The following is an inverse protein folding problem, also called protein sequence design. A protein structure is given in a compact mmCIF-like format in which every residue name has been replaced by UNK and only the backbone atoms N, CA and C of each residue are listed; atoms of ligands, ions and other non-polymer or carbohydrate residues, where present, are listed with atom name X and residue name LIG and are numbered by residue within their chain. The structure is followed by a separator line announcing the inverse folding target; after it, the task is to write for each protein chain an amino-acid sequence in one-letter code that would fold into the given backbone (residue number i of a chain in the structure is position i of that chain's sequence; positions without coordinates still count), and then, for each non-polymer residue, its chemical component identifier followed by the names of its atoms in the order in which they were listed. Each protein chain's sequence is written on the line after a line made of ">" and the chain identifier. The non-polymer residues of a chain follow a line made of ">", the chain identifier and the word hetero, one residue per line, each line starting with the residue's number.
data_IF_317549389913
#
_entry.id   IF_317549389913
#
_cell.length_a   1.000
_cell.length_b   1.000
_cell.length_c   1.000
_cell.angle_alpha   90.00
_cell.angle_beta   90.00
_cell.angle_gamma   90.00
#
_symmetry.space_group_name_H-M   'P 1'
#
loop_
_entity.id
_entity.type
_entity.pdbx_description
1 polymer ?
#
# COMPACT_ATOMS: atom_id res chain seq x y z
N UNK A 1 -10.06 4.35 -30.34
CA UNK A 1 -10.46 3.47 -28.63
C UNK A 1 -9.27 4.93 -27.59
N UNK A 2 -9.81 6.22 -27.47
CA UNK A 2 -9.13 7.07 -26.54
C UNK A 2 -8.44 6.81 -25.76
N UNK A 3 -7.22 7.39 -25.02
CA UNK A 3 -6.26 6.96 -24.21
C UNK A 3 -6.78 6.97 -22.16
N UNK A 4 -7.14 6.16 -22.10
CA UNK A 4 -7.03 5.75 -20.46
C UNK A 4 -5.96 5.95 -19.64
N UNK A 5 -4.89 6.96 -20.19
CA UNK A 5 -3.63 7.03 -19.29
C UNK A 5 -3.94 8.20 -18.70
N UNK A 6 -4.99 9.19 -18.40
CA UNK A 6 -5.46 10.21 -17.48
C UNK A 6 -5.89 10.05 -16.42
N UNK A 7 -6.77 8.99 -15.72
CA UNK A 7 -7.86 8.30 -14.98
C UNK A 7 -7.24 7.97 -13.82
N UNK A 8 -6.14 7.12 -13.88
CA UNK A 8 -5.75 6.65 -12.88
C UNK A 8 -4.60 8.34 -11.77
N UNK A 9 -4.05 8.91 -12.62
CA UNK A 9 -3.57 10.30 -11.80
C UNK A 9 -4.22 10.74 -11.28
N UNK A 10 -5.60 11.32 -11.87
CA UNK A 10 -6.54 12.13 -11.54
C UNK A 10 -7.02 11.69 -10.39
N UNK A 11 -7.59 10.35 -10.29
CA UNK A 11 -8.49 9.74 -9.23
C UNK A 11 -7.15 9.40 -7.91
N UNK A 12 -6.10 8.86 -8.29
CA UNK A 12 -5.10 9.18 -6.89
C UNK A 12 -5.61 10.70 -6.45
N UNK A 13 -5.01 11.59 -7.17
CA UNK A 13 -5.07 13.14 -6.89
C UNK A 13 -6.66 13.35 -5.72
N UNK A 14 -7.61 12.82 -6.68
CA UNK A 14 -9.01 13.25 -5.75
C UNK A 14 -9.25 12.32 -4.51
N UNK A 15 -9.05 11.09 -4.50
CA UNK A 15 -9.14 10.21 -3.42
C UNK A 15 -8.32 10.18 -2.41
N UNK A 16 -6.94 11.74 -2.56
CA UNK A 16 -6.18 11.31 -1.64
C UNK A 16 -6.22 13.12 -1.31
N UNK A 17 -6.78 13.51 -1.68
CA UNK A 17 -6.81 15.12 -1.36
C UNK A 17 -6.52 16.10 -1.08
N UNK A 18 -6.23 15.61 0.94
CA UNK A 18 -5.67 15.77 1.82
C UNK A 18 -4.30 15.99 1.73
N UNK A 19 -3.66 15.30 0.91
CA UNK A 19 -2.19 15.06 1.02
C UNK A 19 -1.68 15.90 -0.06
N UNK A 20 -0.03 15.60 0.23
CA UNK A 20 0.20 15.94 -1.55
C UNK A 20 1.06 14.71 -1.84
N UNK A 21 0.21 15.15 -3.53
CA UNK A 21 0.80 13.72 -4.50
C UNK A 21 2.01 14.07 -5.32
N UNK A 22 2.80 13.18 -5.32
CA UNK A 22 4.09 13.10 -6.22
C UNK A 22 3.82 11.55 -6.98
N UNK A 23 3.58 11.87 -8.44
CA UNK A 23 3.57 10.81 -9.08
C UNK A 23 4.04 10.58 -10.01
N UNK A 24 5.13 9.36 -10.15
CA UNK A 24 6.27 9.37 -11.12
C UNK A 24 5.95 7.77 -11.54
N UNK A 25 5.99 8.17 -13.40
CA UNK A 25 6.13 6.87 -14.37
C UNK A 25 7.26 6.06 -13.75
N UNK A 26 7.12 4.79 -14.32
CA UNK A 26 7.97 3.84 -13.91
C UNK A 26 8.66 2.88 -14.99
N UNK A 27 9.72 2.47 -15.25
CA UNK A 27 10.61 1.89 -16.40
C UNK A 27 9.58 0.30 -16.93
N UNK A 28 8.69 0.28 -16.49
CA UNK A 28 8.04 -1.11 -16.24
C UNK A 28 6.99 -0.73 -16.65
N UNK A 29 6.39 0.76 -17.26
CA UNK A 29 4.94 0.97 -17.19
C UNK A 29 4.70 1.32 -15.94
N UNK A 30 4.42 0.93 -14.62
CA UNK A 30 4.25 1.36 -13.52
C UNK A 30 4.19 2.67 -13.13
N UNK A 31 3.40 2.78 -11.60
CA UNK A 31 3.24 4.53 -11.28
C UNK A 31 4.18 4.10 -10.05
N UNK A 32 4.89 5.21 -9.41
CA UNK A 32 5.71 5.81 -8.18
C UNK A 32 4.25 6.78 -7.44
N UNK A 33 3.88 6.19 -6.73
CA UNK A 33 2.98 7.04 -5.93
C UNK A 33 4.11 7.58 -4.05
N UNK A 34 3.96 8.96 -4.53
CA UNK A 34 4.62 9.90 -2.94
C UNK A 34 3.16 10.47 -2.55
N UNK A 35 3.12 10.20 -0.79
CA UNK A 35 2.39 11.05 -0.25
C UNK A 35 3.19 11.68 0.84
N UNK A 36 3.04 12.63 0.70
CA UNK A 36 3.81 13.89 1.67
C UNK A 36 2.39 14.84 2.59
N UNK A 37 3.02 14.88 4.02
CA UNK A 37 1.80 15.65 4.65
C UNK A 37 1.91 16.92 4.51
N UNK A 38 0.98 18.05 3.95
CA UNK A 38 0.65 18.89 3.31
C UNK A 38 0.98 20.30 4.13
N UNK A 39 1.13 20.29 5.32
CA UNK A 39 1.35 21.14 6.38
C UNK A 39 3.33 21.17 6.14
N UNK A 40 3.83 20.06 6.76
CA UNK A 40 5.31 20.04 7.25
C UNK A 40 6.13 19.54 6.11
N UNK A 41 5.31 18.47 4.75
CA UNK A 41 5.87 18.58 3.60
C UNK A 41 6.68 17.20 3.76
N UNK A 42 6.77 17.04 5.01
CA UNK A 42 7.33 15.42 5.48
C UNK A 42 6.25 13.87 4.27
N UNK A 43 7.40 13.42 3.69
CA UNK A 43 7.25 11.97 3.11
C UNK A 43 6.29 10.79 3.82
N UNK A 44 5.55 10.81 3.93
CA UNK A 44 4.87 9.75 4.97
C UNK A 44 5.13 8.41 4.90
N UNK A 45 4.97 8.17 3.13
CA UNK A 45 5.20 6.79 2.86
C UNK A 45 5.04 7.18 0.96
N UNK A 46 5.62 5.89 0.45
CA UNK A 46 5.92 5.52 -1.32
C UNK A 46 5.55 4.21 -1.48
N UNK A 47 4.47 4.16 -2.62
CA UNK A 47 4.13 3.00 -3.12
C UNK A 47 4.49 2.55 -4.35
N UNK A 48 4.68 1.49 -4.50
CA UNK A 48 5.01 0.90 -5.92
C UNK A 48 3.61 0.46 -6.68
N UNK A 49 3.47 1.42 -7.81
CA UNK A 49 1.85 0.44 -8.04
C UNK A 49 2.14 0.07 -9.57
N UNK A 50 2.18 -1.30 -9.56
CA UNK A 50 2.06 -2.09 -11.31
C UNK A 50 1.37 -1.75 -12.14
N UNK A 51 1.79 -1.68 -13.58
CA UNK A 51 0.93 -1.20 -14.46
C UNK A 51 -0.57 -2.10 -14.57
N UNK A 52 0.04 -3.57 -13.88
CA UNK A 52 -2.05 -4.22 -13.53
C UNK A 52 -2.69 -3.82 -12.96
N UNK A 53 -2.25 -3.04 -11.97
CA UNK A 53 -3.11 -2.62 -10.64
C UNK A 53 -3.89 -1.15 -11.18
N UNK A 54 -2.82 -0.28 -11.83
CA UNK A 54 -3.52 0.86 -12.00
C UNK A 54 -4.49 1.25 -13.21
N UNK A 55 -4.06 0.58 -14.48
CA UNK A 55 -5.04 0.00 -15.33
C UNK A 55 -6.48 -0.36 -15.23
N UNK A 56 -6.42 -1.01 -14.38
CA UNK A 56 -8.15 -1.61 -14.29
C UNK A 56 -8.69 -1.13 -13.14
N UNK A 57 -9.44 -0.38 -13.31
CA UNK A 57 -10.67 0.58 -12.27
C UNK A 57 -10.72 -0.27 -10.73
N UNK A 58 -10.92 -1.12 -10.87
CA UNK A 58 -11.33 -2.52 -9.74
C UNK A 58 -10.25 -2.15 -8.75
N UNK A 59 -9.08 -2.90 -9.41
CA UNK A 59 -7.84 -3.02 -8.93
C UNK A 59 -7.10 -1.63 -8.57
N UNK A 60 -7.33 -0.91 -8.65
CA UNK A 60 -6.82 0.82 -8.75
C UNK A 60 -7.61 1.52 -7.34
N UNK A 61 -8.87 0.72 -7.33
CA UNK A 61 -9.62 0.90 -5.65
C UNK A 61 -9.65 0.09 -5.09
N UNK A 62 -9.49 -1.13 -5.15
CA UNK A 62 -9.08 -2.04 -3.96
C UNK A 62 -7.08 -1.40 -3.99
N UNK A 63 -6.36 -0.59 -4.70
CA UNK A 63 -4.88 -0.27 -3.86
C UNK A 63 -5.33 1.01 -2.89
N UNK A 64 -6.18 1.70 -3.37
CA UNK A 64 -6.73 3.30 -2.80
C UNK A 64 -6.81 2.50 -1.63
N UNK A 65 -7.70 2.18 -1.34
CA UNK A 65 -8.41 1.27 0.00
C UNK A 65 -7.41 0.65 0.90
N UNK A 66 -6.53 -0.17 0.24
CA UNK A 66 -4.95 -0.10 1.20
C UNK A 66 -4.35 0.87 1.59
N UNK A 67 -4.21 1.90 1.00
CA UNK A 67 -3.32 3.03 1.11
C UNK A 67 -4.28 3.89 2.11
N UNK A 68 -5.43 4.06 2.18
CA UNK A 68 -6.43 4.10 3.17
C UNK A 68 -6.16 3.89 4.68
N UNK A 69 -6.13 2.31 4.53
CA UNK A 69 -5.86 1.41 6.04
C UNK A 69 -4.65 2.04 6.22
N UNK A 70 -3.78 1.64 5.51
CA UNK A 70 -2.30 2.14 5.77
C UNK A 70 -1.87 2.95 6.83
N UNK A 71 -2.55 4.35 6.12
CA UNK A 71 -2.51 5.85 6.90
C UNK A 71 -3.24 6.02 7.83
N UNK A 72 -4.20 5.22 8.34
CA UNK A 72 -5.06 4.88 9.46
C UNK A 72 -3.97 4.04 10.51
N UNK A 73 -2.98 3.60 10.21
CA UNK A 73 -2.65 2.64 10.99
C UNK A 73 -1.24 3.46 11.53
N UNK A 74 -0.54 3.73 10.47
CA UNK A 74 0.55 4.29 10.59
C UNK A 74 0.55 5.76 11.88
N UNK A 75 -1.02 6.14 11.78
CA UNK A 75 -0.97 7.37 12.88
C UNK A 75 -1.10 6.79 14.35
N UNK A 76 -1.00 5.73 14.36
CA UNK A 76 -1.20 5.27 16.04
C UNK A 76 -2.19 5.46 17.05
N UNK A 77 -3.00 6.42 16.25
CA UNK A 77 -4.72 6.24 16.99
C UNK A 77 -5.29 4.98 16.71
N UNK A 78 -6.08 5.05 18.21
CA UNK A 78 -7.18 4.19 18.06
C UNK A 78 -8.00 4.00 16.85
N UNK A 79 -8.29 3.40 16.22
CA UNK A 79 -9.66 3.28 15.09
C UNK A 79 -10.91 3.84 15.53
N UNK A 80 -11.28 4.95 14.81
CA UNK A 80 -12.41 5.65 15.20
C UNK A 80 -13.86 4.48 14.47
N UNK A 81 -14.68 4.73 15.35
CA UNK A 81 -15.74 4.25 15.02
C UNK A 81 -16.48 4.08 13.30
N UNK A 82 -16.29 5.19 12.80
CA UNK A 82 -16.57 5.26 11.34
C UNK A 82 -15.35 4.54 10.78
N UNK A 83 -14.58 4.57 10.85
CA UNK A 83 -13.11 4.12 10.57
C UNK A 83 -13.18 2.53 10.26
N UNK A 84 -14.20 1.91 11.17
CA UNK A 84 -14.36 -0.05 11.32
C UNK A 84 -14.38 -0.16 9.86
N UNK A 85 -15.38 0.48 9.44
CA UNK A 85 -16.43 -0.33 8.16
C UNK A 85 -15.27 -0.44 6.99
N UNK A 86 -14.40 0.72 6.95
CA UNK A 86 -13.05 0.61 5.76
C UNK A 86 -11.97 -0.83 6.19
N UNK A 87 -11.85 -1.56 7.28
CA UNK A 87 -11.40 -2.50 7.37
C UNK A 87 -12.04 -4.18 7.21
N UNK A 88 -13.89 -3.70 7.32
CA UNK A 88 -14.74 -5.26 6.61
C UNK A 88 -14.49 -5.49 5.19
N UNK A 89 -14.34 -3.99 4.40
CA UNK A 89 -14.51 -4.60 3.08
C UNK A 89 -13.22 -5.76 2.51
N UNK A 90 -13.85 -7.02 1.86
CA UNK A 90 -12.45 -7.78 1.37
C UNK A 90 -11.54 -7.10 0.37
N UNK A 91 -10.58 -6.89 0.03
CA UNK A 91 -9.23 -6.16 -0.34
C UNK A 91 -8.38 -7.58 -1.00
N UNK A 92 -8.65 -7.83 -2.76
CA UNK A 92 -7.84 -8.52 -3.23
C UNK A 92 -6.80 -8.09 -3.39
N UNK A 93 -5.80 -9.29 -3.30
CA UNK A 93 -4.16 -9.01 -2.68
C UNK A 93 -3.80 -9.71 -4.04
N UNK A 94 -3.00 -8.85 -5.47
CA UNK A 94 -2.25 -9.29 -6.59
C UNK A 94 -1.77 -10.39 -6.01
N UNK A 95 -0.63 -10.52 -4.92
CA UNK A 95 0.35 -11.55 -4.43
C UNK A 95 -0.28 -12.39 -3.86
N UNK A 96 -1.56 -12.88 -3.49
CA UNK A 96 -2.15 -13.66 -2.81
C UNK A 96 -2.73 -14.72 -3.87
N UNK A 97 -2.73 -15.07 -4.79
CA UNK A 97 -3.57 -16.22 -5.70
C UNK A 97 -3.48 -17.71 -4.70
N UNK A 98 -4.57 -17.78 -3.82
CA UNK A 98 -4.43 -19.10 -3.64
C UNK A 98 -4.55 -20.03 -4.73
N UNK A 99 -3.87 -21.31 -4.73
CA UNK A 99 -3.25 -22.03 -6.10
C UNK A 99 -2.37 -21.85 -6.54
N UNK A 100 -1.64 -20.69 -7.18
CA UNK A 100 0.11 -20.59 -7.54
C UNK A 100 0.68 -20.81 -6.49
N UNK A 101 1.59 -22.41 -6.27
CA UNK A 101 2.40 -22.64 -5.46
C UNK A 101 3.67 -21.90 -5.56
N UNK A 102 4.10 -20.93 -5.20
CA UNK A 102 5.47 -20.49 -3.92
C UNK A 102 4.91 -19.34 -3.73
N UNK A 103 4.03 -18.92 -2.50
CA UNK A 103 4.53 -18.25 -1.37
C UNK A 103 6.04 -18.28 -1.28
N UNK A 104 6.70 -17.32 -1.80
CA UNK A 104 8.47 -17.16 -0.52
C UNK A 104 8.18 -17.90 0.15
N UNK A 105 8.51 -18.80 0.89
CA UNK A 105 8.58 -19.57 1.98
C UNK A 105 9.21 -17.60 3.07
N UNK A 106 8.51 -17.53 4.13
CA UNK A 106 9.30 -16.29 4.49
C UNK A 106 10.15 -17.06 5.47
N UNK A 107 12.07 -16.46 4.91
CA UNK A 107 12.94 -16.96 5.97
C UNK A 107 12.29 -16.39 7.54
N UNK A 108 11.69 -17.20 7.93
CA UNK A 108 11.91 -17.16 9.86
C UNK A 108 13.59 -16.73 10.19
N UNK A 109 14.06 -15.85 10.18
CA UNK A 109 15.24 -15.57 10.58
C UNK A 109 14.96 -15.48 11.98
N UNK A 110 15.71 -17.02 11.86
CA UNK A 110 16.29 -17.69 13.20
C UNK A 110 16.63 -17.06 14.38
N UNK A 111 16.50 -15.50 14.57
CA UNK A 111 16.33 -14.30 15.36
C UNK A 111 16.12 -14.35 16.34
N UNK A 112 15.25 -15.35 16.30
CA UNK A 112 14.67 -15.11 18.04
C UNK A 112 15.01 -16.35 18.99
N UNK A 113 15.56 -17.55 18.09
CA UNK A 113 16.13 -18.67 18.93
C UNK A 113 17.83 -18.25 19.50
N UNK A 114 18.32 -17.30 18.46
CA UNK A 114 19.97 -16.67 18.47
C UNK A 114 19.74 -15.65 20.04
N UNK A 115 18.65 -15.05 19.84
CA UNK A 115 18.35 -14.24 20.99
C UNK A 115 17.96 -14.39 22.50
N UNK A 116 17.67 -15.83 22.17
CA UNK A 116 16.90 -16.77 23.58
C UNK A 116 18.47 -17.51 24.11
N UNK A 117 18.92 -17.90 22.84
CA UNK A 117 20.84 -18.56 23.37
C UNK A 117 21.63 -17.10 24.09
N UNK A 118 21.91 -16.46 23.71
CA UNK A 118 22.43 -15.06 24.01
C UNK A 118 21.95 -14.95 25.33
N UNK A 119 20.43 -14.41 26.22
CA UNK A 119 20.08 -14.50 26.96
C UNK A 119 19.79 -15.34 27.86
N UNK A 120 20.19 -16.65 27.45
CA UNK A 120 20.72 -17.99 28.45
C UNK A 120 21.97 -17.66 28.57
N UNK A 121 22.66 -17.44 28.16
CA UNK A 121 24.79 -17.09 28.83
C UNK A 121 24.46 -15.81 29.04
N UNK A 122 23.43 -14.77 29.64
CA UNK A 122 23.70 -13.44 30.14
C UNK A 122 23.62 -13.91 31.51
#
# INVERSE_FOLDING_TARGET
>A
MHNDRSQAPQLLGEQFSDYRIDLQQRPDGGLLLRLRDNESRRLLTTWAIPASEWRDPTRLNNFIERIRRDLLTAEGQPLQEDQVDCFRKRIELQTFNPGQGCHRQRKIVVAGERLRALAANA
#
